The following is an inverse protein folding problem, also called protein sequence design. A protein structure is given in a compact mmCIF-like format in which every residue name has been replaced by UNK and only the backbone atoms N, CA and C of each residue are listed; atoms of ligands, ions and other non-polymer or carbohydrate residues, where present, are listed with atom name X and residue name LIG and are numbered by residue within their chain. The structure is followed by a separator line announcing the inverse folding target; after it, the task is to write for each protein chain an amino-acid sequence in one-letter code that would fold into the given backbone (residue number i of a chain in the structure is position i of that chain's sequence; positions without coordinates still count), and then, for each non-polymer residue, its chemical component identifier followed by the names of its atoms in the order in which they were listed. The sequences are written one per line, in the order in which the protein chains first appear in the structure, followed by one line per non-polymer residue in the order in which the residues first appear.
data_IF_592831013748
#
_entry.id   IF_592831013748
#
_cell.length_a   1.000
_cell.length_b   1.000
_cell.length_c   1.000
_cell.angle_alpha   90.00
_cell.angle_beta   90.00
_cell.angle_gamma   90.00
#
_symmetry.space_group_name_H-M   'P 1'
#
loop_
_entity.id
_entity.type
_entity.pdbx_description
1 polymer ?
#
# COMPACT_ATOMS: atom_id res chain seq x y z
N UNK A 1 -40.84 -35.68 -46.15
CA UNK A 1 -40.18 -36.03 -45.23
C UNK A 1 -38.89 -35.24 -45.23
N UNK A 2 -38.49 -35.19 -44.38
CA UNK A 2 -37.08 -33.98 -43.40
C UNK A 2 -36.20 -33.52 -44.82
N UNK A 3 -36.55 -31.85 -44.86
CA UNK A 3 -35.64 -30.73 -43.52
C UNK A 3 -34.21 -31.09 -44.11
N UNK A 4 -33.71 -29.68 -44.79
CA UNK A 4 -32.27 -29.75 -44.74
C UNK A 4 -32.18 -28.11 -43.81
N UNK A 5 -31.62 -28.47 -43.24
CA UNK A 5 -31.92 -26.92 -42.34
C UNK A 5 -30.71 -26.05 -42.64
N UNK A 6 -30.81 -25.15 -43.50
CA UNK A 6 -29.27 -24.29 -43.74
C UNK A 6 -29.26 -23.12 -42.43
N UNK A 7 -28.00 -23.44 -41.57
CA UNK A 7 -27.44 -22.24 -40.73
C UNK A 7 -26.94 -20.62 -41.54
N UNK A 8 -28.01 -19.84 -41.16
CA UNK A 8 -27.68 -18.48 -41.81
C UNK A 8 -26.26 -18.12 -40.97
N UNK A 9 -25.34 -17.30 -41.35
CA UNK A 9 -24.29 -16.52 -40.99
C UNK A 9 -24.95 -15.07 -39.83
N UNK A 10 -24.67 -15.41 -38.78
CA UNK A 10 -25.32 -13.96 -38.04
C UNK A 10 -24.47 -12.61 -38.24
N UNK A 11 -24.88 -11.85 -39.04
CA UNK A 11 -24.43 -10.55 -38.88
C UNK A 11 -24.44 -9.94 -37.47
N UNK A 12 -23.07 -9.35 -37.00
CA UNK A 12 -22.66 -8.54 -36.55
C UNK A 12 -23.10 -7.26 -36.65
N UNK A 13 -23.86 -6.49 -36.17
CA UNK A 13 -24.62 -5.36 -35.80
C UNK A 13 -23.55 -3.88 -35.59
N UNK A 14 -23.72 -3.62 -36.57
CA UNK A 14 -22.31 -2.45 -36.15
C UNK A 14 -23.58 -1.53 -35.38
N UNK A 15 -22.80 -0.87 -34.53
CA UNK A 15 -23.69 0.30 -33.61
C UNK A 15 -23.29 1.87 -34.39
N UNK A 16 -23.90 2.41 -34.39
CA UNK A 16 -23.72 3.94 -35.04
C UNK A 16 -23.68 4.04 -33.94
N UNK A 17 -22.50 4.76 -33.77
CA UNK A 17 -22.14 5.96 -32.54
C UNK A 17 -22.82 7.22 -33.10
N UNK A 18 -24.17 7.93 -32.96
CA UNK A 18 -24.10 9.14 -33.06
C UNK A 18 -23.57 10.01 -32.08
N UNK A 19 -22.64 11.39 -32.73
CA UNK A 19 -22.48 12.18 -31.96
C UNK A 19 -22.91 12.83 -30.51
N UNK A 20 -21.91 13.25 -30.21
CA UNK A 20 -22.33 13.79 -28.69
C UNK A 20 -21.76 15.01 -29.06
N UNK A 21 -22.10 16.24 -28.56
CA UNK A 21 -21.61 17.34 -28.56
C UNK A 21 -20.31 17.90 -27.61
N UNK A 22 -19.48 17.67 -26.98
CA UNK A 22 -18.00 18.17 -26.42
C UNK A 22 -18.86 19.10 -25.63
N UNK A 23 -18.89 19.02 -24.13
CA UNK A 23 -19.12 19.67 -23.28
C UNK A 23 -17.89 20.82 -22.85
N UNK A 24 -18.04 21.73 -22.99
CA UNK A 24 -17.27 22.99 -22.41
C UNK A 24 -15.95 22.68 -21.58
N UNK A 25 -14.60 22.77 -21.75
CA UNK A 25 -13.16 22.89 -20.88
C UNK A 25 -13.53 23.74 -19.73
N UNK A 26 -13.52 23.10 -18.64
CA UNK A 26 -13.48 23.71 -17.56
C UNK A 26 -12.33 24.86 -17.34
N UNK A 27 -12.18 25.81 -16.64
CA UNK A 27 -10.94 26.75 -17.10
C UNK A 27 -9.47 25.93 -16.06
N UNK A 28 -8.63 26.02 -17.39
CA UNK A 28 -7.35 25.57 -16.81
C UNK A 28 -7.24 26.77 -15.76
N UNK A 29 -6.76 26.15 -14.39
CA UNK A 29 -5.88 26.59 -13.78
C UNK A 29 -4.10 26.73 -14.20
N UNK A 30 -3.73 28.21 -14.39
CA UNK A 30 -2.74 28.70 -14.27
C UNK A 30 -1.78 28.51 -13.35
N UNK A 31 -1.99 27.51 -12.60
CA UNK A 31 -0.20 27.18 -11.72
C UNK A 31 0.36 26.42 -12.74
N UNK A 32 1.63 26.69 -12.79
CA UNK A 32 2.74 26.54 -13.56
C UNK A 32 3.25 24.83 -13.05
N UNK A 33 2.89 24.01 -13.40
CA UNK A 33 3.20 22.31 -13.10
C UNK A 33 4.62 21.92 -12.85
N UNK A 34 5.06 21.97 -12.03
CA UNK A 34 6.26 21.86 -11.55
C UNK A 34 6.45 19.84 -12.13
N UNK A 35 7.49 19.96 -12.52
CA UNK A 35 8.35 18.95 -13.17
C UNK A 35 9.38 18.28 -12.34
N UNK A 36 8.91 16.57 -11.43
CA UNK A 36 9.68 16.19 -11.01
C UNK A 36 11.49 15.82 -11.54
N UNK A 37 12.19 17.10 -10.90
CA UNK A 37 13.82 16.49 -11.57
C UNK A 37 14.04 15.64 -10.40
N UNK A 38 15.06 14.48 -10.48
CA UNK A 38 15.68 13.97 -9.51
C UNK A 38 16.55 14.74 -8.35
N UNK A 39 17.35 15.71 -9.36
CA UNK A 39 18.50 16.03 -9.22
C UNK A 39 18.49 17.22 -7.75
N UNK A 40 16.99 17.40 -8.27
CA UNK A 40 16.75 19.14 -7.14
C UNK A 40 15.64 18.49 -6.24
N UNK A 41 14.87 17.57 -6.64
CA UNK A 41 13.79 16.81 -5.32
C UNK A 41 14.02 15.83 -4.68
N UNK A 42 15.32 15.11 -5.19
CA UNK A 42 15.95 14.00 -4.15
C UNK A 42 17.11 14.66 -3.20
N UNK A 43 16.54 14.17 -1.72
CA UNK A 43 17.35 14.82 -1.08
C UNK A 43 18.21 13.66 0.33
N UNK A 44 18.60 12.56 -0.61
CA UNK A 44 18.89 11.09 0.08
C UNK A 44 19.54 11.40 0.96
N UNK A 45 19.83 10.60 2.55
CA UNK A 45 21.01 10.39 3.04
C UNK A 45 20.53 8.26 3.66
N UNK A 46 21.46 7.36 3.66
CA UNK A 46 20.62 6.37 3.96
C UNK A 46 20.34 6.10 4.87
N UNK A 47 19.36 5.11 5.97
CA UNK A 47 19.30 5.18 7.18
C UNK A 47 20.31 4.68 8.03
N UNK A 48 20.62 5.54 9.27
CA UNK A 48 21.11 4.95 10.68
C UNK A 48 21.22 3.24 10.63
N UNK A 49 20.08 2.65 10.32
CA UNK A 49 20.27 1.84 10.86
C UNK A 49 18.97 0.96 9.94
N UNK A 50 19.07 -0.54 9.32
CA UNK A 50 17.69 -1.40 8.99
C UNK A 50 17.63 -2.58 9.94
N UNK A 51 16.39 -2.68 10.53
CA UNK A 51 15.97 -3.76 11.26
C UNK A 51 15.86 -4.93 10.10
N UNK A 52 16.72 -6.22 10.51
CA UNK A 52 16.57 -8.00 9.65
C UNK A 52 15.38 -8.44 10.26
N UNK A 53 14.70 -8.57 9.13
CA UNK A 53 13.63 -10.09 9.58
C UNK A 53 14.40 -10.91 10.99
N UNK A 54 15.39 -11.63 10.50
CA UNK A 54 15.62 -12.11 11.66
C UNK A 54 15.80 -11.35 13.31
N UNK A 55 16.62 -10.15 13.23
CA UNK A 55 16.84 -9.38 14.33
C UNK A 55 14.86 -9.10 14.84
N UNK A 56 14.02 -8.40 14.34
CA UNK A 56 13.08 -8.85 14.53
C UNK A 56 12.08 -10.33 14.88
N UNK A 57 12.58 -11.10 15.31
CA UNK A 57 12.72 -12.72 15.56
C UNK A 57 11.60 -13.04 14.46
N UNK A 58 12.03 -13.37 13.61
CA UNK A 58 11.06 -13.66 12.16
C UNK A 58 12.10 -14.41 11.38
N UNK A 59 11.95 -15.57 10.78
CA UNK A 59 12.86 -16.10 9.88
C UNK A 59 12.91 -15.44 8.92
N UNK A 60 13.91 -15.49 7.94
CA UNK A 60 14.24 -15.07 6.84
C UNK A 60 13.07 -15.97 5.78
N UNK A 61 12.67 -16.82 5.77
CA UNK A 61 11.74 -17.38 4.71
C UNK A 61 10.28 -16.78 5.14
N UNK A 62 9.94 -15.87 5.75
CA UNK A 62 8.55 -15.56 6.44
C UNK A 62 8.02 -14.10 5.27
N UNK A 63 9.59 -12.95 4.80
CA UNK A 63 8.96 -11.94 3.95
C UNK A 63 9.77 -12.30 2.44
N UNK A 64 9.71 -10.93 1.83
CA UNK A 64 10.46 -11.25 0.30
C UNK A 64 11.71 -10.53 0.37
N UNK A 65 12.33 -10.40 1.30
CA UNK A 65 13.43 -9.55 1.64
C UNK A 65 13.76 -10.33 3.29
N UNK A 66 15.36 -9.88 3.24
CA UNK A 66 15.75 -9.72 4.95
C UNK A 66 15.78 -8.81 5.59
N UNK A 67 15.53 -7.50 5.31
CA UNK A 67 15.08 -6.11 5.50
C UNK A 67 13.29 -6.23 6.03
N UNK A 68 13.49 -6.30 7.45
CA UNK A 68 11.98 -6.15 8.26
C UNK A 68 11.84 -4.34 8.00
N UNK A 69 12.36 -3.57 8.49
CA UNK A 69 12.30 -2.18 8.86
C UNK A 69 13.27 -1.10 8.49
N UNK A 70 13.39 0.05 8.37
CA UNK A 70 14.71 0.86 8.09
C UNK A 70 14.30 1.97 9.33
N UNK A 71 15.29 2.63 10.13
CA UNK A 71 15.18 4.00 10.72
C UNK A 71 14.52 5.06 9.50
N UNK A 72 14.19 5.84 10.44
CA UNK A 72 13.91 6.92 9.39
C UNK A 72 15.49 7.48 8.20
N UNK A 73 14.69 7.44 7.14
CA UNK A 73 15.98 8.83 6.22
C UNK A 73 14.98 9.83 5.37
N UNK A 74 15.89 10.77 5.09
CA UNK A 74 15.82 11.85 4.17
C UNK A 74 15.77 11.21 2.98
N UNK A 75 14.33 11.67 1.87
CA UNK A 75 14.19 11.39 1.16
C UNK A 75 13.97 12.49 -0.08
N UNK A 76 12.99 13.28 0.38
CA UNK A 76 12.76 14.45 -0.72
C UNK A 76 13.14 15.65 0.01
N UNK A 77 13.59 16.53 -0.93
CA UNK A 77 13.90 18.27 -0.70
C UNK A 77 12.82 18.58 0.11
N UNK A 78 12.65 19.57 0.51
CA UNK A 78 11.61 20.83 1.14
C UNK A 78 11.01 21.12 -0.36
N UNK A 79 11.41 21.92 -1.01
CA UNK A 79 10.50 22.39 -2.46
C UNK A 79 9.65 20.69 -3.09
N UNK A 80 10.38 19.60 -3.09
CA UNK A 80 9.42 18.65 -3.35
C UNK A 80 8.11 18.47 -2.25
N UNK A 81 8.38 18.41 -1.09
CA UNK A 81 7.73 17.77 -0.31
C UNK A 81 6.31 18.92 -0.55
N UNK A 82 6.98 20.46 -0.69
CA UNK A 82 6.01 21.64 -0.90
C UNK A 82 4.87 21.19 -1.84
N UNK A 83 5.33 21.18 -3.06
CA UNK A 83 4.78 20.25 -4.09
C UNK A 83 3.69 19.22 -4.59
N UNK A 84 4.41 18.67 -3.90
CA UNK A 84 3.74 17.04 -2.96
C UNK A 84 2.09 17.34 -2.61
N UNK A 85 2.37 18.07 -1.43
CA UNK A 85 1.27 18.81 -0.85
C UNK A 85 0.53 19.60 -1.49
N UNK A 86 1.03 20.37 -2.58
CA UNK A 86 0.27 21.19 -3.10
C UNK A 86 -0.40 20.60 -4.32
N UNK A 87 -0.38 19.55 -4.88
CA UNK A 87 -1.32 18.25 -5.02
C UNK A 87 -2.62 17.45 -5.01
N UNK A 88 -1.62 17.06 -3.84
CA UNK A 88 -2.29 16.21 -2.47
C UNK A 88 -3.44 16.55 -2.10
N UNK A 89 -3.30 18.24 -1.64
CA UNK A 89 -4.49 19.07 -1.31
C UNK A 89 -5.17 19.84 -2.08
N UNK A 90 -5.33 19.61 -3.29
CA UNK A 90 -6.15 19.93 -4.21
C UNK A 90 -7.52 19.79 -4.14
N UNK A 91 -8.44 20.68 -4.14
CA UNK A 91 -9.87 20.23 -4.28
C UNK A 91 -10.35 19.11 -5.27
N UNK A 92 -9.25 18.83 -6.37
CA UNK A 92 -9.77 17.91 -7.18
C UNK A 92 -9.66 16.51 -7.26
N UNK A 93 -8.56 16.19 -5.70
CA UNK A 93 -7.80 15.32 -5.31
C UNK A 93 -8.95 14.58 -4.28
N UNK A 94 -9.41 15.79 -3.51
CA UNK A 94 -10.42 15.56 -2.26
C UNK A 94 -11.63 15.43 -2.75
N UNK A 95 -11.84 15.72 -3.67
CA UNK A 95 -13.53 15.48 -4.37
C UNK A 95 -13.62 14.16 -4.92
N UNK A 96 -12.41 14.06 -5.42
CA UNK A 96 -12.68 12.31 -6.28
C UNK A 96 -11.86 11.32 -5.75
N UNK A 97 -11.10 11.80 -4.64
CA UNK A 97 -10.31 10.32 -3.91
C UNK A 97 -10.13 10.14 -2.74
N UNK A 98 -11.20 10.88 -1.96
CA UNK A 98 -11.33 10.89 -0.65
C UNK A 98 -12.37 9.63 -0.40
N UNK A 99 -11.78 8.46 0.52
CA UNK A 99 -12.35 7.68 1.18
C UNK A 99 -12.09 7.67 2.72
N UNK A 100 -13.08 6.84 3.32
CA UNK A 100 -13.15 6.69 4.97
C UNK A 100 -12.98 5.17 5.36
N UNK A 101 -12.84 4.78 6.32
CA UNK A 101 -13.25 3.32 7.09
C UNK A 101 -13.31 3.20 8.66
N UNK A 102 -13.29 2.16 9.21
CA UNK A 102 -13.12 1.80 10.28
C UNK A 102 -12.07 2.09 11.16
N UNK A 103 -10.56 1.62 9.86
CA UNK A 103 -9.35 1.64 10.62
C UNK A 103 -8.69 3.03 9.92
N UNK A 104 -9.36 3.83 9.30
CA UNK A 104 -8.52 5.63 8.74
C UNK A 104 -9.69 6.39 8.39
N UNK A 105 -9.81 7.28 9.23
CA UNK A 105 -11.14 8.64 9.12
C UNK A 105 -11.25 9.97 7.78
N UNK A 106 -10.17 9.64 7.09
CA UNK A 106 -9.85 10.14 5.77
C UNK A 106 -8.40 10.13 5.15
N UNK A 107 -8.62 8.98 4.45
CA UNK A 107 -7.78 8.54 3.03
C UNK A 107 -7.77 9.34 1.80
N UNK A 108 -6.80 9.75 1.30
CA UNK A 108 -6.79 9.56 -0.67
C UNK A 108 -6.11 8.69 -1.15
N UNK A 109 -6.70 8.35 -2.65
CA UNK A 109 -5.82 6.66 -2.77
C UNK A 109 -6.25 7.12 -4.42
N UNK A 110 -5.11 6.35 -5.17
CA UNK A 110 -5.87 6.42 -6.97
C UNK A 110 -5.68 7.61 -7.51
N UNK A 111 -5.47 9.02 -6.40
CA UNK A 111 -5.44 10.26 -7.08
C UNK A 111 -4.11 10.07 -8.46
N UNK A 112 -2.77 9.71 -7.66
CA UNK A 112 -1.96 10.04 -8.85
C UNK A 112 -1.89 10.16 -9.96
N UNK A 113 -2.21 8.94 -11.14
CA UNK A 113 -2.27 9.38 -12.06
C UNK A 113 -2.93 10.23 -12.83
N UNK A 114 -3.91 10.52 -12.35
CA UNK A 114 -5.20 11.65 -12.73
C UNK A 114 -4.77 12.75 -12.40
N UNK A 115 -4.11 13.45 -11.10
CA UNK A 115 -4.59 14.29 -10.44
C UNK A 115 -2.80 14.93 -9.93
N UNK A 116 -2.08 13.85 -9.57
CA UNK A 116 -0.71 14.56 -8.90
C UNK A 116 0.54 14.19 -10.02
N UNK A 117 0.52 14.86 -11.44
CA UNK A 117 1.66 14.33 -12.16
C UNK A 117 3.38 14.11 -10.87
N UNK A 118 3.33 15.44 -10.80
CA UNK A 118 4.51 15.34 -9.60
C UNK A 118 4.76 14.24 -8.61
N UNK A 119 3.81 14.11 -8.08
CA UNK A 119 4.18 12.56 -7.07
C UNK A 119 3.66 11.60 -8.05
N UNK A 120 3.46 11.23 -9.37
CA UNK A 120 3.46 10.30 -10.27
C UNK A 120 4.61 9.73 -10.44
N UNK A 121 5.17 10.86 -11.24
CA UNK A 121 6.84 10.71 -11.64
C UNK A 121 8.22 10.50 -10.41
N UNK A 122 7.86 11.32 -9.27
CA UNK A 122 8.75 11.18 -8.02
C UNK A 122 9.16 9.86 -7.98
N UNK A 123 7.53 9.03 -8.10
CA UNK A 123 7.58 7.52 -7.30
C UNK A 123 7.61 6.82 -8.27
N UNK A 124 8.01 6.89 -9.55
CA UNK A 124 8.14 6.15 -10.70
C UNK A 124 9.78 6.26 -11.53
N UNK A 125 10.21 7.46 -10.59
CA UNK A 125 11.56 7.91 -11.11
C UNK A 125 12.53 6.91 -10.90
N UNK A 126 13.55 6.47 -11.46
CA UNK A 126 14.35 5.16 -11.65
C UNK A 126 15.17 5.54 -10.46
N UNK A 127 15.70 6.63 -9.91
CA UNK A 127 16.36 7.35 -9.27
C UNK A 127 15.85 6.60 -7.32
N UNK A 128 14.67 7.28 -7.66
CA UNK A 128 13.93 7.14 -6.37
C UNK A 128 13.99 5.30 -6.03
N UNK A 129 13.35 5.08 -7.34
CA UNK A 129 13.42 2.86 -7.17
C UNK A 129 14.47 2.97 -7.04
N UNK A 130 15.75 3.00 -7.22
CA UNK A 130 16.99 2.42 -6.74
C UNK A 130 17.28 2.92 -4.85
N UNK A 131 16.94 4.08 -5.09
CA UNK A 131 17.05 4.05 -3.42
C UNK A 131 16.14 3.25 -2.83
N UNK A 132 14.94 3.35 -2.94
CA UNK A 132 14.05 2.42 -2.10
C UNK A 132 14.17 0.92 -2.61
N UNK A 133 14.37 0.61 -3.52
CA UNK A 133 15.40 -1.14 -3.84
C UNK A 133 16.32 -1.49 -2.81
N UNK A 134 17.29 -0.69 -2.44
CA UNK A 134 18.67 -0.77 -1.81
C UNK A 134 18.55 -0.67 -0.55
N UNK A 135 17.91 0.09 -0.16
CA UNK A 135 17.24 -0.22 1.24
C UNK A 135 16.32 -1.58 1.67
N UNK A 136 15.43 -1.64 1.05
CA UNK A 136 14.57 -2.91 0.88
C UNK A 136 15.57 -3.98 0.80
N UNK A 137 16.79 -3.50 0.16
CA UNK A 137 17.40 -5.54 -0.20
C UNK A 137 17.27 -6.58 -1.04
N UNK A 138 15.99 -5.93 -2.16
CA UNK A 138 15.44 -6.39 -3.36
C UNK A 138 14.76 -5.03 -3.81
N UNK A 139 14.98 -5.44 -5.22
CA UNK A 139 14.43 -4.90 -6.71
C UNK A 139 13.04 -4.73 -6.00
N UNK A 140 12.46 -3.42 -6.63
CA UNK A 140 11.59 -3.14 -5.91
C UNK A 140 10.35 -2.34 -7.00
N UNK A 141 9.62 -2.30 -7.28
CA UNK A 141 8.45 -1.42 -8.42
C UNK A 141 6.92 -0.86 -7.30
N UNK A 142 6.66 0.43 -7.66
CA UNK A 142 5.16 0.66 -7.36
C UNK A 142 4.43 -0.97 -7.60
N UNK A 143 3.87 -1.19 -6.29
CA UNK A 143 2.76 -2.24 -6.58
C UNK A 143 1.74 -2.14 -7.56
N UNK A 144 0.89 -0.83 -7.70
CA UNK A 144 -0.25 -0.64 -8.80
C UNK A 144 0.16 0.70 -8.71
N UNK A 145 -0.49 1.78 -9.86
CA UNK A 145 -0.50 2.94 -10.28
C UNK A 145 -1.77 3.47 -9.33
N UNK A 146 -2.36 3.09 -8.77
CA UNK A 146 -3.35 3.04 -7.68
C UNK A 146 -2.92 3.11 -6.49
N UNK A 147 -1.59 2.74 -6.74
CA UNK A 147 -1.03 2.52 -4.86
C UNK A 147 0.55 3.46 -4.86
N UNK A 148 0.06 4.48 -5.62
CA UNK A 148 1.24 5.49 -5.77
C UNK A 148 0.49 6.82 -4.83
N UNK A 149 1.62 6.60 -3.60
CA UNK A 149 1.07 8.26 -2.60
C UNK A 149 -0.14 8.13 -2.20
N UNK A 150 -0.75 6.92 -1.44
CA UNK A 150 -1.80 7.18 -0.93
C UNK A 150 -1.41 7.63 -0.11
N UNK A 151 -2.37 8.65 0.81
CA UNK A 151 -2.81 9.51 1.44
C UNK A 151 -3.23 9.25 2.59
N UNK A 152 -3.02 9.33 4.35
CA UNK A 152 -3.72 9.18 5.73
C UNK A 152 -3.48 10.91 5.77
N UNK A 153 -4.91 11.00 5.97
CA UNK A 153 -5.24 13.03 6.63
C UNK A 153 -5.43 12.61 8.32
N UNK A 154 -4.94 13.61 9.02
CA UNK A 154 -5.60 13.81 10.51
C UNK A 154 -5.06 14.93 10.94
N UNK A 155 -6.27 15.90 10.94
CA UNK A 155 -6.36 17.42 11.33
C UNK A 155 -7.16 17.66 11.96
N UNK A 156 -6.52 18.41 13.58
CA UNK A 156 -7.42 18.83 14.70
C UNK A 156 -7.37 19.84 14.64
N UNK A 157 -7.92 20.66 14.91
CA UNK A 157 -8.54 22.05 15.70
C UNK A 157 -7.65 22.43 17.17
N UNK A 158 -6.95 23.40 16.86
CA UNK A 158 -6.34 24.37 18.29
C UNK A 158 -7.04 24.01 19.35
N UNK A 159 -8.32 23.87 19.77
CA UNK A 159 -8.90 23.40 21.01
C UNK A 159 -8.86 21.66 21.39
N UNK A 160 -8.96 20.97 20.06
CA UNK A 160 -9.01 19.72 20.57
C UNK A 160 -7.58 19.08 20.86
N UNK A 161 -6.55 19.60 20.23
CA UNK A 161 -5.14 19.35 20.37
C UNK A 161 -4.89 19.93 21.70
N UNK A 162 -5.43 21.29 22.19
CA UNK A 162 -5.40 21.58 23.81
C UNK A 162 -5.95 20.61 24.50
N UNK A 163 -6.81 19.97 24.39
CA UNK A 163 -7.66 19.16 24.79
C UNK A 163 -7.18 17.19 25.15
N UNK A 164 -6.21 17.48 23.93
CA UNK A 164 -5.70 16.25 24.16
C UNK A 164 -4.39 15.97 24.77
N UNK A 165 -4.03 17.37 24.58
CA UNK A 165 -3.11 17.59 25.51
C UNK A 165 -2.89 17.45 27.31
N UNK A 166 -4.07 18.19 27.43
CA UNK A 166 -4.46 18.14 28.96
C UNK A 166 -4.83 16.94 29.39
N UNK A 167 -5.36 16.08 28.49
CA UNK A 167 -6.17 14.73 28.91
C UNK A 167 -4.51 13.64 28.92
N UNK A 168 -3.95 14.06 28.05
CA UNK A 168 -2.81 13.32 28.46
C UNK A 168 -1.66 13.21 29.40
N UNK A 169 -1.48 15.00 29.70
CA UNK A 169 -0.57 15.68 30.97
C UNK A 169 -1.44 14.52 32.28
N UNK A 170 -2.98 14.71 32.24
CA UNK A 170 -3.51 14.29 33.81
C UNK A 170 -3.05 12.23 33.37
N UNK A 171 -3.30 11.95 32.60
CA UNK A 171 -3.29 10.09 32.22
C UNK A 171 -1.89 9.78 32.70
N UNK A 172 -0.39 11.11 32.55
CA UNK A 172 0.62 10.71 32.13
C UNK A 172 1.01 10.87 34.21
N UNK A 173 0.22 11.58 34.64
CA UNK A 173 0.39 12.00 35.85
C UNK A 173 0.09 10.78 36.84
N UNK A 174 -1.32 10.11 36.35
CA UNK A 174 -1.86 9.30 36.58
C UNK A 174 -0.90 7.75 36.49
N UNK A 175 0.33 8.15 35.62
CA UNK A 175 1.10 6.68 35.07
C UNK A 175 -0.15 5.77 34.27
N UNK A 176 -0.67 5.92 33.57
CA UNK A 176 -1.21 5.31 32.48
C UNK A 176 -0.38 5.48 31.54
N UNK A 177 -0.35 4.61 30.41
CA UNK A 177 0.48 4.81 29.26
C UNK A 177 -0.63 5.10 28.03
N UNK A 178 -0.91 6.56 27.72
CA UNK A 178 -1.52 6.72 26.78
C UNK A 178 -1.41 6.92 25.24
N UNK A 179 -0.08 6.08 24.99
CA UNK A 179 0.47 6.07 23.65
C UNK A 179 -0.75 5.22 22.99
N UNK A 180 -1.23 4.11 23.81
CA UNK A 180 -2.03 2.81 23.09
C UNK A 180 -3.36 2.95 23.21
N UNK A 181 -4.12 3.86 24.33
CA UNK A 181 -5.44 4.26 24.46
C UNK A 181 -6.06 4.49 22.70
N UNK A 182 -5.58 4.85 21.47
CA UNK A 182 -5.88 5.51 20.37
C UNK A 182 -4.96 5.69 19.17
N UNK A 183 -4.77 5.01 18.55
CA UNK A 183 -3.85 4.47 17.37
C UNK A 183 -3.92 5.69 16.54
N UNK A 184 -3.88 5.96 15.59
CA UNK A 184 -3.91 6.54 14.48
C UNK A 184 -4.28 5.76 12.81
N UNK A 185 -3.62 4.75 13.36
CA UNK A 185 -3.98 3.20 12.20
C UNK A 185 -3.95 1.85 13.43
N UNK A 186 -4.95 0.91 13.77
CA UNK A 186 -4.93 0.04 14.20
C UNK A 186 -3.75 -1.40 13.65
N UNK A 187 -3.50 -1.84 14.97
CA UNK A 187 -2.60 -3.52 14.52
C UNK A 187 -3.22 -3.53 13.38
N UNK A 188 -2.52 -3.88 12.56
CA UNK A 188 -2.63 -4.14 10.77
C UNK A 188 -1.52 -4.96 10.74
N UNK A 189 -1.65 -6.02 9.32
CA UNK A 189 -0.42 -6.28 7.97
C UNK A 189 -1.35 -5.05 7.24
N UNK A 190 0.07 -4.50 5.70
CA UNK A 190 -0.56 -4.12 5.26
C UNK A 190 -0.68 -5.29 3.81
N UNK A 191 -1.52 -4.80 3.01
CA UNK A 191 -1.76 -5.40 1.52
C UNK A 191 -0.27 -5.67 0.78
N UNK A 192 0.39 -4.77 0.62
CA UNK A 192 1.60 -5.43 -0.20
C UNK A 192 2.48 -5.61 0.50
N UNK A 193 3.85 -6.14 -0.07
CA UNK A 193 5.05 -7.12 0.00
C UNK A 193 5.55 -5.82 1.09
N UNK A 194 5.80 -4.53 0.83
CA UNK A 194 6.45 -3.41 0.99
C UNK A 194 5.68 -1.85 1.16
N UNK A 195 6.60 -1.16 2.18
CA UNK A 195 5.92 -0.02 1.63
C UNK A 195 6.57 1.45 1.86
N UNK A 196 6.68 2.49 1.51
CA UNK A 196 7.60 3.26 1.96
C UNK A 196 6.60 4.27 2.50
N UNK A 197 6.54 5.02 3.62
CA UNK A 197 6.37 5.94 4.33
C UNK A 197 6.74 7.19 4.89
N UNK A 198 6.24 7.98 3.10
CA UNK A 198 6.65 9.88 3.65
C UNK A 198 6.02 10.61 4.07
N UNK A 199 6.93 11.47 5.28
CA UNK A 199 5.67 12.42 5.99
C UNK A 199 5.69 13.80 5.23
N UNK A 200 4.59 14.46 4.78
CA UNK A 200 4.53 15.70 4.44
C UNK A 200 4.23 16.40 5.47
N UNK A 201 3.69 16.51 6.37
CA UNK A 201 3.34 17.13 7.41
C UNK A 201 4.83 17.86 8.56
N UNK A 202 4.66 19.21 8.96
CA UNK A 202 6.08 19.20 9.98
C UNK A 202 5.74 18.75 11.30
N UNK A 203 6.49 17.65 11.62
CA UNK A 203 6.60 16.96 12.92
C UNK A 203 7.34 17.34 14.26
N UNK A 204 7.78 18.33 14.32
CA UNK A 204 9.20 18.78 14.47
C UNK A 204 8.77 18.52 16.42
N UNK A 205 7.56 19.31 16.76
CA UNK A 205 6.88 19.45 17.63
C UNK A 205 6.19 18.32 18.35
N UNK A 206 6.00 17.56 17.45
CA UNK A 206 5.17 16.00 17.84
C UNK A 206 5.87 15.02 18.94
N UNK A 207 5.20 14.55 20.18
CA UNK A 207 5.13 13.51 20.77
C UNK A 207 4.30 12.71 20.42
N UNK A 208 5.34 11.40 20.70
CA UNK A 208 4.59 9.97 20.32
C UNK A 208 4.85 9.94 18.23
N UNK A 209 3.60 9.03 17.99
CA UNK A 209 3.74 9.12 16.60
C UNK A 209 4.35 7.84 15.90
N UNK A 210 5.58 7.01 16.65
CA UNK A 210 6.11 5.85 16.40
C UNK A 210 4.91 4.87 15.53
N UNK A 211 5.89 4.14 14.99
CA UNK A 211 5.60 2.96 14.37
C UNK A 211 5.56 1.47 15.64
N UNK A 212 4.82 1.19 16.40
CA UNK A 212 5.00 0.20 17.21
C UNK A 212 4.66 -1.44 15.95
N UNK A 213 5.82 -1.86 16.38
CA UNK A 213 5.99 -3.48 15.24
C UNK A 213 6.05 -4.41 16.50
N UNK A 214 5.23 -5.37 16.24
CA UNK A 214 5.11 -6.98 16.50
C UNK A 214 6.41 -7.77 16.06
N UNK A 215 7.04 -8.31 17.14
CA UNK A 215 8.27 -8.80 16.92
C UNK A 215 8.09 -10.43 16.85
N UNK A 216 8.26 -11.34 16.36
CA UNK A 216 8.41 -12.83 16.34
C UNK A 216 8.17 -13.41 17.79
N UNK A 217 8.43 -13.07 18.62
CA UNK A 217 8.43 -13.68 20.44
C UNK A 217 7.05 -12.71 20.74
N UNK A 218 6.19 -12.20 19.80
CA UNK A 218 5.13 -11.55 20.35
C UNK A 218 5.60 -9.88 20.85
N UNK A 219 6.71 -9.80 21.54
CA UNK A 219 6.76 -8.28 21.87
C UNK A 219 6.87 -7.08 21.12
N UNK A 220 6.56 -5.97 21.26
CA UNK A 220 6.46 -4.58 21.15
C UNK A 220 7.94 -4.13 20.60
N UNK A 221 8.17 -3.65 19.69
CA UNK A 221 9.39 -2.82 19.16
C UNK A 221 9.02 -1.71 18.46
N UNK A 222 9.13 -0.12 19.09
CA UNK A 222 8.93 0.98 18.53
C UNK A 222 9.80 1.61 17.95
N UNK A 223 9.67 1.75 16.72
CA UNK A 223 10.41 2.56 15.90
C UNK A 223 9.72 3.98 15.79
N UNK A 224 11.23 5.24 15.47
CA UNK A 224 10.92 6.34 15.66
C UNK A 224 10.08 6.79 14.16
N UNK A 225 9.09 7.34 14.08
CA UNK A 225 8.14 7.69 12.84
C UNK A 225 9.07 8.74 11.76
N UNK A 226 9.09 8.84 10.30
CA UNK A 226 9.24 9.94 9.69
C UNK A 226 9.31 11.54 10.01
N UNK A 227 10.53 12.50 9.78
CA UNK A 227 9.76 13.72 10.05
C UNK A 227 9.94 14.25 8.41
N UNK A 228 9.48 15.23 8.24
CA UNK A 228 8.66 16.04 6.87
C UNK A 228 9.83 15.54 5.91
N UNK A 229 9.65 15.13 5.04
CA UNK A 229 10.74 15.42 3.45
C UNK A 229 11.35 13.64 3.89
N UNK A 230 11.11 12.83 5.06
CA UNK A 230 11.74 12.34 5.15
C UNK A 230 10.65 10.70 5.21
N UNK A 231 11.58 9.50 4.91
CA UNK A 231 10.59 7.83 5.08
C UNK A 231 11.14 7.29 5.65
N UNK A 232 10.48 6.33 5.77
CA UNK A 232 10.93 5.01 6.42
C UNK A 232 10.28 3.82 5.47
N UNK A 233 10.90 2.89 5.02
CA UNK A 233 10.56 1.33 4.51
C UNK A 233 10.51 0.15 5.67
N UNK A 234 9.29 -0.16 4.77
CA UNK A 234 8.78 -1.31 6.30
C UNK A 234 8.32 -2.49 5.31
N UNK A 235 8.54 -3.89 5.55
CA UNK A 235 8.03 -4.63 4.81
C UNK A 235 6.49 -5.65 5.83
N UNK A 236 5.64 -4.43 5.43
CA UNK A 236 4.43 -4.30 6.37
C UNK A 236 3.49 -5.42 5.67
N UNK A 237 3.55 -6.34 4.99
CA UNK A 237 2.88 -7.55 5.03
C UNK A 237 2.94 -8.50 5.86
N UNK A 238 4.03 -8.41 6.19
CA UNK A 238 4.63 -9.54 7.13
C UNK A 238 4.71 -9.34 8.38
N UNK A 239 5.26 -7.90 8.55
CA UNK A 239 4.87 -7.40 9.99
C UNK A 239 3.86 -7.32 10.46
N UNK A 240 3.20 -7.51 11.68
CA UNK A 240 1.91 -6.85 11.81
C UNK A 240 2.02 -5.56 12.77
N UNK A 241 2.15 -3.97 12.55
CA UNK A 241 1.84 -3.28 13.38
C UNK A 241 1.10 -2.18 12.99
N UNK A 242 0.97 -0.82 14.01
CA UNK A 242 0.39 -0.21 14.21
C UNK A 242 1.35 1.66 14.31
N UNK A 243 0.07 2.57 13.97
CA UNK A 243 0.86 3.58 13.77
C UNK A 243 0.27 4.61 15.23
N UNK A 244 1.29 4.93 16.12
CA UNK A 244 0.74 5.54 17.42
C UNK A 244 0.19 6.60 17.68
N UNK A 245 -0.33 6.90 18.56
CA UNK A 245 -0.80 8.34 18.58
C UNK A 245 -0.01 9.82 18.74
N UNK A 246 0.14 10.32 17.90
CA UNK A 246 1.16 11.71 18.12
C UNK A 246 -0.14 13.06 18.81
N UNK A 247 0.90 13.43 19.25
CA UNK A 247 -0.09 14.93 20.00
C UNK A 247 1.16 16.33 19.43
N UNK A 248 0.84 17.62 19.71
CA UNK A 248 1.35 18.37 19.74
C UNK A 248 1.38 19.34 17.75
N UNK A 249 0.53 19.01 17.07
CA UNK A 249 0.48 19.09 15.52
C UNK A 249 -0.75 19.37 15.30
N UNK A 250 -1.38 19.96 14.93
CA UNK A 250 -2.65 20.68 14.27
C UNK A 250 -2.84 19.80 12.84
N UNK A 251 -1.94 19.59 12.28
CA UNK A 251 -1.98 18.31 10.97
C UNK A 251 -0.71 16.89 10.95
N UNK A 252 -1.36 15.76 10.50
CA UNK A 252 -0.41 14.96 10.25
C UNK A 252 -0.65 14.34 9.19
N UNK A 253 -0.27 14.77 7.98
CA UNK A 253 -0.30 14.26 6.42
C UNK A 253 0.92 13.17 6.06
N UNK A 254 0.84 12.18 6.13
CA UNK A 254 1.87 10.46 5.73
C UNK A 254 1.30 10.10 4.27
N UNK A 255 2.08 10.63 3.67
CA UNK A 255 1.88 9.70 2.27
C UNK A 255 2.60 8.09 2.09
N UNK A 256 2.13 7.51 1.70
CA UNK A 256 2.67 5.73 1.85
C UNK A 256 2.57 5.61 0.36
N UNK A 257 3.55 4.69 -0.11
CA UNK A 257 3.50 4.34 -2.01
C UNK A 257 3.63 2.49 -1.61
N UNK A 258 3.21 1.70 -1.64
CA UNK A 258 3.23 0.22 -1.65
C UNK A 258 4.08 0.21 -3.02
N UNK A 259 4.93 -1.38 -2.69
CA UNK A 259 6.09 -1.97 -3.71
C UNK A 259 5.73 -3.46 -3.29
N UNK A 260 5.84 -4.04 -4.58
CA UNK A 260 6.29 -5.05 -4.73
C UNK A 260 7.66 -5.63 -5.40
N UNK A 261 8.27 -6.74 -5.07
CA UNK A 261 9.32 -6.85 -5.87
C UNK A 261 9.07 -7.20 -7.49
N UNK A 262 10.36 -6.51 -8.24
CA UNK A 262 9.96 -6.44 -9.76
C UNK A 262 9.91 -7.93 -10.78
N UNK A 263 11.07 -8.85 -9.82
CA UNK A 263 10.92 -10.12 -10.70
C UNK A 263 9.83 -11.17 -10.39
N UNK A 264 9.28 -11.93 -11.18
CA UNK A 264 7.86 -12.68 -11.34
C UNK A 264 8.57 -14.01 -10.24
N UNK A 265 9.65 -14.12 -10.07
CA UNK A 265 10.26 -15.41 -9.91
C UNK A 265 10.20 -15.07 -7.98
N UNK A 266 10.24 -13.91 -7.45
CA UNK A 266 9.75 -13.65 -5.98
C UNK A 266 8.32 -14.16 -5.72
N UNK A 267 8.57 -14.49 -4.91
CA UNK A 267 6.60 -14.41 -4.32
C UNK A 267 6.22 -13.29 -3.99
N UNK A 268 5.07 -13.18 -4.29
CA UNK A 268 3.79 -11.88 -4.00
C UNK A 268 2.87 -12.56 -3.31
N UNK A 269 2.63 -12.13 -1.97
CA UNK A 269 2.08 -12.34 -0.72
C UNK A 269 0.58 -11.32 -0.79
N UNK A 270 0.64 -10.38 -1.95
CA UNK A 270 -0.26 -9.08 -1.72
C UNK A 270 -1.92 -9.65 -1.50
N UNK A 271 -2.28 -8.88 -0.83
CA UNK A 271 -3.93 -9.15 -0.44
C UNK A 271 -4.78 -8.10 -0.90
N UNK A 272 -6.15 -7.94 -0.84
CA UNK A 272 -6.74 -6.66 -1.41
C UNK A 272 -7.40 -6.66 0.13
N UNK A 273 -7.76 -7.50 1.12
CA UNK A 273 -8.77 -7.70 2.43
C UNK A 273 -8.65 -6.05 3.20
N UNK A 274 -7.29 -5.22 3.35
CA UNK A 274 -7.46 -3.64 4.15
C UNK A 274 -7.53 -2.72 3.27
N UNK A 275 -7.60 -3.04 1.84
CA UNK A 275 -7.44 -1.70 0.75
C UNK A 275 -8.78 -2.11 0.23
N UNK A 276 -9.56 -2.99 -0.07
CA UNK A 276 -10.49 -3.20 -0.29
C UNK A 276 -12.56 -2.29 -1.07
N UNK A 277 -12.43 -2.30 0.82
CA UNK A 277 -13.71 -1.67 1.50
C UNK A 277 -13.41 -0.06 1.20
N UNK A 278 -12.40 0.40 0.73
CA UNK A 278 -11.84 1.88 0.56
C UNK A 278 -10.52 2.59 -0.84
N UNK A 279 -11.54 1.60 -1.72
CA UNK A 279 -10.99 1.77 -2.68
C UNK A 279 -12.03 2.06 -4.00
N UNK A 280 -11.53 2.51 -5.03
CA UNK A 280 -12.63 2.31 -6.16
C UNK A 280 -11.99 0.80 -7.21
N UNK A 281 -13.01 -0.38 -6.83
CA UNK A 281 -12.99 -1.69 -6.96
C UNK A 281 -12.55 -1.86 -8.72
N UNK A 282 -13.03 -1.14 -9.50
CA UNK A 282 -12.83 -1.25 -10.81
C UNK A 282 -11.34 -0.93 -11.32
N UNK A 283 -10.26 0.19 -10.70
CA UNK A 283 -9.38 0.05 -11.00
C UNK A 283 -8.50 -0.69 -10.27
N UNK A 284 -8.73 -1.03 -8.72
CA UNK A 284 -7.64 -1.81 -7.77
C UNK A 284 -8.25 -3.44 -8.75
N UNK A 285 -8.68 -3.58 -9.12
CA UNK A 285 -9.11 -5.47 -9.23
C UNK A 285 -8.73 -5.21 -11.00
N UNK A 286 -8.83 -4.26 -11.68
CA UNK A 286 -7.98 -3.71 -12.99
C UNK A 286 -6.60 -4.32 -12.91
N UNK A 287 -5.91 -3.49 -12.41
CA UNK A 287 -4.28 -3.13 -11.88
C UNK A 287 -3.58 -4.14 -11.28
N UNK A 288 -4.68 -4.91 -10.29
CA UNK A 288 -4.12 -6.02 -9.63
C UNK A 288 -4.29 -7.32 -10.63
N UNK A 289 -5.36 -7.58 -11.29
CA UNK A 289 -5.61 -8.43 -12.21
C UNK A 289 -4.36 -8.48 -13.31
N UNK A 290 -3.97 -7.38 -13.79
CA UNK A 290 -3.09 -7.38 -14.81
C UNK A 290 -1.72 -7.47 -15.08
N UNK A 291 -1.01 -6.86 -13.59
CA UNK A 291 0.27 -7.15 -13.37
C UNK A 291 0.56 -8.57 -12.75
N UNK A 292 -0.67 -9.39 -12.29
CA UNK A 292 -0.14 -10.11 -11.84
C UNK A 292 -0.60 -11.96 -12.82
N UNK A 293 -0.98 -10.88 -13.98
CA UNK A 293 -1.28 -11.96 -15.10
C UNK A 293 0.30 -11.59 -16.20
N UNK A 294 0.59 -10.81 -16.10
CA UNK A 294 2.22 -10.48 -16.54
C UNK A 294 2.85 -11.19 -15.47
N UNK A 295 3.05 -11.47 -14.34
CA UNK A 295 4.37 -12.33 -13.95
C UNK A 295 4.08 -13.59 -14.41
N UNK A 296 2.76 -13.85 -14.10
CA UNK A 296 2.30 -15.66 -14.95
C UNK A 296 2.94 -15.51 -16.53
N UNK A 297 2.70 -14.55 -17.02
CA UNK A 297 3.39 -14.21 -18.59
C UNK A 297 4.77 -14.43 -18.41
N UNK A 298 5.80 -13.59 -18.02
CA UNK A 298 7.38 -13.85 -17.59
C UNK A 298 7.63 -15.78 -16.49
N UNK A 299 6.84 -15.98 -16.04
CA UNK A 299 6.78 -17.39 -15.29
C UNK A 299 6.79 -18.35 -16.31
N UNK A 300 5.91 -18.33 -16.95
CA UNK A 300 5.57 -19.40 -18.14
C UNK A 300 6.47 -19.01 -19.40
N UNK A 301 7.30 -17.73 -19.40
CA UNK A 301 8.16 -17.92 -20.46
C UNK A 301 9.60 -18.02 -20.24
N UNK A 302 9.75 -18.05 -18.72
CA UNK A 302 11.16 -18.77 -17.73
C UNK A 302 10.80 -20.39 -17.75
N UNK A 303 9.64 -21.02 -17.53
CA UNK A 303 10.00 -22.42 -17.38
C UNK A 303 10.15 -22.90 -19.07
N UNK A 304 9.45 -22.47 -19.86
CA UNK A 304 9.29 -22.65 -21.40
C UNK A 304 11.01 -22.18 -21.80
N UNK A 305 11.55 -21.42 -21.41
CA UNK A 305 13.08 -21.58 -21.68
C UNK A 305 14.05 -22.35 -21.37
N UNK A 306 14.29 -22.40 -19.51
CA UNK A 306 14.59 -23.98 -19.17
C UNK A 306 14.51 -25.13 -19.49
N UNK A 307 13.41 -25.37 -19.84
CA UNK A 307 13.03 -26.82 -20.59
C UNK A 307 13.49 -26.94 -21.96
N UNK A 308 13.77 -25.68 -22.92
CA UNK A 308 14.06 -25.81 -24.39
C UNK A 308 15.86 -26.15 -24.24
N UNK A 309 16.01 -25.70 -23.53
CA UNK A 309 17.68 -25.65 -23.02
C UNK A 309 18.01 -26.55 -21.94
N UNK A 310 17.20 -27.51 -21.64
CA UNK A 310 17.31 -28.68 -20.96
C UNK A 310 17.46 -30.17 -22.09
N UNK A 311 16.70 -29.62 -23.12
CA UNK A 311 16.29 -30.53 -24.06
C UNK A 311 17.40 -29.98 -25.23
N UNK A 312 17.82 -29.43 -25.50
CA UNK A 312 18.88 -28.88 -26.47
C UNK A 312 20.12 -29.16 -26.10
N UNK A 313 20.44 -29.79 -24.28
CA UNK A 313 21.66 -30.29 -23.83
C UNK A 313 21.33 -31.37 -23.50
N UNK A 314 20.10 -32.14 -24.44
CA UNK A 314 19.96 -33.57 -24.31
C UNK A 314 20.28 -34.24 -22.46
N UNK A 315 19.36 -33.69 -22.13
CA UNK A 315 19.45 -33.41 -20.06
C UNK A 315 17.67 -34.25 -19.72
N UNK A 316 17.51 -35.36 -19.20
CA UNK A 316 16.18 -35.86 -19.14
C UNK A 316 15.60 -34.69 -18.68
N UNK A 317 13.92 -34.87 -19.12
CA UNK A 317 13.05 -34.21 -18.79
C UNK A 317 12.88 -34.01 -16.86
N UNK A 318 12.59 -33.08 -16.37
CA UNK A 318 12.33 -32.69 -14.95
C UNK A 318 11.24 -32.63 -14.56
N UNK A 319 10.32 -33.99 -14.53
CA UNK A 319 9.45 -33.87 -14.31
C UNK A 319 8.53 -33.49 -12.96
N UNK A 320 9.57 -33.20 -11.86
CA UNK A 320 9.58 -32.92 -10.48
C UNK A 320 9.06 -31.29 -10.65
N UNK A 321 10.72 -30.74 -10.94
CA UNK A 321 10.60 -29.50 -11.04
C UNK A 321 9.59 -28.82 -11.75
N UNK A 322 8.88 -29.74 -13.16
CA UNK A 322 7.69 -29.05 -13.70
C UNK A 322 6.37 -29.35 -13.09
N UNK A 323 6.42 -30.10 -12.13
CA UNK A 323 4.77 -30.30 -11.60
C UNK A 323 4.88 -29.41 -10.31
N UNK A 324 6.15 -29.28 -9.49
CA UNK A 324 6.23 -28.76 -8.50
C UNK A 324 5.82 -26.45 -9.37
N UNK A 325 6.80 -26.30 -10.50
CA UNK A 325 6.36 -24.98 -10.90
C UNK A 325 4.56 -24.81 -11.42
N UNK A 326 3.93 -25.75 -11.60
CA UNK A 326 2.52 -25.96 -11.62
C UNK A 326 1.59 -26.16 -10.68
N UNK A 327 2.10 -26.75 -10.07
CA UNK A 327 1.31 -26.78 -8.67
C UNK A 327 1.38 -24.92 -7.68
N UNK A 328 2.83 -24.30 -8.01
CA UNK A 328 2.59 -23.15 -7.27
C UNK A 328 2.12 -22.02 -8.30
N UNK A 329 1.79 -22.72 -9.53
CA UNK A 329 0.80 -21.33 -10.53
C UNK A 329 -0.93 -21.44 -10.25
N UNK A 330 -0.83 -22.71 -9.81
CA UNK A 330 -2.25 -23.24 -9.19
C UNK A 330 -2.85 -22.16 -8.09
N UNK A 331 -1.61 -22.29 -7.63
CA UNK A 331 -1.77 -21.69 -6.16
C UNK A 331 -1.94 -20.37 -6.02
N UNK A 332 -1.16 -20.30 -7.15
CA UNK A 332 -0.98 -18.48 -7.74
C UNK A 332 -2.45 -18.03 -7.78
N UNK A 333 -3.01 -18.55 -8.73
CA UNK A 333 -4.49 -18.66 -9.74
C UNK A 333 -5.53 -18.82 -8.57
N UNK A 334 -5.31 -19.56 -7.72
CA UNK A 334 -6.61 -20.00 -6.53
C UNK A 334 -6.31 -18.83 -5.57
N UNK A 335 -4.90 -17.93 -5.23
CA UNK A 335 -5.08 -17.29 -4.17
C UNK A 335 -5.72 -15.56 -5.00
N UNK A 336 -5.21 -15.60 -6.58
CA UNK A 336 -6.20 -14.36 -6.97
C UNK A 336 -7.24 -14.58 -7.02
N UNK A 337 -8.01 -15.75 -7.28
CA UNK A 337 -9.57 -15.53 -7.20
C UNK A 337 -10.10 -15.45 -6.24
N UNK A 338 -9.40 -15.46 -4.47
CA UNK A 338 -9.53 -15.62 -3.52
C UNK A 338 -10.22 -13.58 -3.19
N UNK A 339 -8.77 -13.25 -3.99
CA UNK A 339 -8.95 -11.64 -3.87
C UNK A 339 -10.08 -11.23 -4.63
N UNK A 340 -10.16 -11.43 -5.37
CA UNK A 340 -11.15 -10.92 -6.59
C UNK A 340 -12.33 -11.18 -6.27
N UNK A 341 -13.31 -10.41 -5.13
CA UNK A 341 -14.64 -10.95 -4.86
C UNK A 341 -15.86 -9.52 -5.62
N UNK A 342 -16.88 -10.71 -5.73
CA UNK A 342 -18.13 -9.98 -6.45
C UNK A 342 -18.30 -8.21 -6.14
N UNK A 343 -18.37 -7.78 -6.79
CA UNK A 343 -18.45 -6.16 -6.03
C UNK A 343 -19.61 -5.70 -5.20
N UNK A 344 -20.87 -6.83 -5.39
CA UNK A 344 -22.00 -6.92 -4.46
C UNK A 344 -21.71 -6.99 -3.16
N UNK A 345 -20.45 -7.92 -2.87
CA UNK A 345 -20.18 -8.52 -1.50
C UNK A 345 -19.05 -7.43 -0.98
N UNK A 346 -18.78 -6.60 -1.54
CA UNK A 346 -17.40 -5.29 -0.67
C UNK A 346 -18.93 -4.52 -0.03
N UNK A 347 -18.76 -4.34 1.19
CA UNK A 347 -18.89 -3.53 2.35
C UNK A 347 -17.92 -2.61 2.38
N UNK A 348 -18.41 -1.02 1.62
CA UNK A 348 -17.72 0.16 1.77
C UNK A 348 -17.26 0.70 3.19
N UNK A 349 -16.09 1.09 3.38
CA UNK A 349 -15.25 1.29 4.73
C UNK A 349 -15.26 0.06 5.97
N UNK A 350 -15.90 -1.00 5.83
CA UNK A 350 -15.74 -1.95 6.83
C UNK A 350 -14.46 -3.12 6.38
N UNK A 351 -13.57 -3.14 7.34
CA UNK A 351 -12.47 -3.78 7.47
C UNK A 351 -12.52 -4.85 8.62
N UNK A 352 -12.66 -6.27 7.99
CA UNK A 352 -12.73 -7.64 8.40
C UNK A 352 -11.48 -8.02 9.14
N UNK A 353 -11.15 -8.97 10.01
CA UNK A 353 -9.93 -9.07 11.21
C UNK A 353 -9.06 -9.94 10.23
N UNK A 354 -9.57 -10.54 9.14
CA UNK A 354 -8.22 -11.45 8.68
C UNK A 354 -7.06 -11.06 8.10
N UNK A 355 -6.71 -9.46 8.21
CA UNK A 355 -5.39 -8.76 7.65
C UNK A 355 -4.69 -8.94 9.39
N UNK A 356 -5.10 -9.21 10.29
CA UNK A 356 -4.05 -9.81 11.94
C UNK A 356 -3.50 -11.19 11.54
N UNK A 357 -2.11 -11.41 12.14
CA UNK A 357 -1.56 -12.34 12.14
C UNK A 357 -1.96 -12.63 13.71
N UNK A 358 -1.80 -11.76 14.57
CA UNK A 358 -1.59 -12.57 16.14
C UNK A 358 -3.34 -12.66 16.86
N UNK A 359 -3.21 -14.05 17.10
CA UNK A 359 -4.21 -14.60 17.42
C UNK A 359 -5.16 -13.70 19.36
N UNK A 360 -3.81 -13.01 19.48
CA UNK A 360 -3.94 -12.25 20.49
C UNK A 360 -4.88 -10.97 20.58
N UNK A 361 -4.49 -10.53 18.94
CA UNK A 361 -4.78 -9.12 18.18
C UNK A 361 -6.66 -9.11 17.87
N UNK A 362 -6.78 -10.39 17.26
CA UNK A 362 -7.80 -10.64 16.94
C UNK A 362 -8.93 -11.19 18.26
N UNK A 363 -8.41 -11.74 19.50
CA UNK A 363 -9.03 -11.86 20.51
C UNK A 363 -9.52 -10.69 21.00
N UNK A 364 -8.43 -9.78 21.14
CA UNK A 364 -8.97 -8.72 21.36
C UNK A 364 -9.78 -7.56 21.06
N UNK A 365 -9.91 -7.86 19.62
CA UNK A 365 -10.82 -6.94 18.53
C UNK A 365 -11.97 -7.21 18.79
N UNK A 366 -12.53 -8.69 18.82
CA UNK A 366 -13.49 -9.54 19.13
C UNK A 366 -14.32 -9.51 20.46
N UNK A 367 -13.59 -8.83 21.15
CA UNK A 367 -13.80 -8.32 22.75
C UNK A 367 -14.21 -6.66 22.82
N UNK A 368 -13.64 -5.98 22.32
CA UNK A 368 -13.97 -4.70 21.56
C UNK A 368 -15.05 -4.58 21.02
N UNK A 369 -15.58 -5.43 19.84
CA UNK A 369 -16.76 -5.08 19.01
C UNK A 369 -18.02 -6.08 20.08
N UNK A 370 -17.66 -7.08 20.85
CA UNK A 370 -18.20 -7.75 21.45
C UNK A 370 -18.87 -6.47 22.81
N UNK A 371 -17.96 -5.81 23.57
CA UNK A 371 -18.55 -4.96 23.87
C UNK A 371 -19.29 -3.65 23.68
N UNK A 372 -18.99 -3.14 22.09
CA UNK A 372 -19.76 -2.04 21.87
C UNK A 372 -21.46 -2.78 21.67
N UNK A 373 -21.16 -3.87 21.03
CA UNK A 373 -22.36 -4.48 20.93
C UNK A 373 -23.87 -4.37 22.13
N UNK A 374 -22.68 -4.46 23.07
CA UNK A 374 -23.74 -4.90 24.50
C UNK A 374 -24.41 -3.53 25.17
N UNK A 375 -24.36 -2.11 24.68
CA UNK A 375 -24.18 -1.05 24.99
C UNK A 375 -25.29 -0.48 24.77
N UNK A 376 -26.22 -0.97 23.26
CA UNK A 376 -27.18 -1.07 22.81
C UNK A 376 -28.70 -1.98 23.36
#
# INVERSE_FOLDING_TARGET
MATAETMTATSVARLQLNGAETPPKSPVSETPQVTFDPAKHLQHTPPSKVYTMNELGYPNSRGVSHVGVSEPFPLFSEEAVEQMRKEVLSQEVKAKHEYSSDLAQSQLRGFAPDCAPFVYDAWKNPETLAIISKIAGVDLVPAMDFEIGHVNLSVTSDEEKARALAYVKEQAAAGVNWEDESPIVDWHTDSYPFVCVTMLSDCTDMVGGETALRKGDGEVAKVRGPQRGSAVILQGRYIEHQALRALGTTERISMVTSFRPRSAAIKDDTVLTTVRAVSNLNELYHQFAEYRFEMLEERCRNINRYMRDQKRANRAFDTRGVRDFIREQIEFLEHMEREIVPNELVKKGVIGDSHLISDHTKQELSRRRGAAAGEE
#
